data_IF_972513518048
#
_entry.id   IF_972513518048
#
_cell.length_a   1.000
_cell.length_b   1.000
_cell.length_c   1.000
_cell.angle_alpha   90.00
_cell.angle_beta   90.00
_cell.angle_gamma   90.00
#
_symmetry.space_group_name_H-M   'P 1'
#
loop_
_entity.id
_entity.type
_entity.pdbx_description
1 polymer ?
#
# COMPACT_ATOMS: atom_id res chain seq x y z
N UNK A 1 11.61 25.59 6.24
CA UNK A 1 11.70 25.91 4.46
C UNK A 1 12.10 24.82 3.77
N UNK A 2 11.42 24.62 2.65
CA UNK A 2 12.31 23.94 1.69
C UNK A 2 13.60 24.99 0.61
N UNK A 3 14.47 24.15 0.83
CA UNK A 3 15.51 24.63 0.35
C UNK A 3 16.03 23.94 -0.70
N UNK A 4 17.08 23.98 -1.66
CA UNK A 4 17.96 23.68 -2.65
C UNK A 4 19.24 22.76 -1.50
N UNK A 5 19.43 21.35 -2.22
CA UNK A 5 19.90 20.69 -0.64
C UNK A 5 21.74 21.48 -1.81
N UNK A 6 21.68 21.56 -3.02
CA UNK A 6 23.34 21.92 -3.66
C UNK A 6 23.66 23.64 -2.85
N UNK A 7 22.91 24.18 -3.20
CA UNK A 7 22.87 25.89 -2.82
C UNK A 7 22.30 26.66 -1.46
N UNK A 8 21.55 25.56 -0.66
CA UNK A 8 20.95 25.65 0.27
C UNK A 8 19.89 27.11 0.31
N UNK A 9 19.71 27.77 -1.07
CA UNK A 9 19.23 28.85 -1.44
C UNK A 9 17.20 28.57 -0.78
N UNK A 10 16.58 28.95 -0.44
CA UNK A 10 15.37 29.07 -0.24
C UNK A 10 14.61 29.06 -1.40
N UNK A 11 13.71 28.06 -1.35
CA UNK A 11 12.63 27.37 -2.66
C UNK A 11 11.59 28.36 -1.96
N UNK A 12 11.32 29.29 -3.06
CA UNK A 12 10.21 30.65 -3.04
C UNK A 12 8.21 29.65 -3.64
N UNK A 13 8.20 29.79 -2.71
CA UNK A 13 6.57 29.25 -2.41
C UNK A 13 5.99 28.74 -4.16
N UNK A 14 5.53 29.77 -5.18
CA UNK A 14 5.66 29.47 -6.72
C UNK A 14 6.64 28.14 -6.96
N UNK A 15 7.52 28.04 -6.47
CA UNK A 15 8.46 27.00 -7.02
C UNK A 15 8.40 25.98 -6.52
N UNK A 16 7.63 25.70 -5.67
CA UNK A 16 7.23 24.27 -4.95
C UNK A 16 5.83 23.59 -5.62
N UNK A 17 5.07 24.50 -6.18
CA UNK A 17 3.87 23.43 -6.77
C UNK A 17 4.18 22.47 -7.13
N UNK A 18 3.79 21.72 -6.97
CA UNK A 18 3.77 20.17 -7.91
C UNK A 18 3.74 19.91 -9.36
N UNK A 19 5.09 19.29 -9.91
CA UNK A 19 5.00 19.13 -11.12
C UNK A 19 5.13 20.28 -12.38
N UNK A 20 4.16 21.35 -12.08
CA UNK A 20 4.54 22.60 -12.73
C UNK A 20 5.67 22.90 -12.45
N UNK A 21 5.99 23.62 -11.06
CA UNK A 21 7.41 24.37 -10.97
C UNK A 21 8.49 23.23 -11.46
N UNK A 22 8.30 22.19 -11.46
CA UNK A 22 9.66 21.49 -12.69
C UNK A 22 9.59 21.33 -14.02
N UNK A 23 8.28 21.51 -14.16
CA UNK A 23 8.24 21.91 -16.08
C UNK A 23 8.81 23.30 -16.50
N UNK A 24 8.24 24.44 -15.21
CA UNK A 24 8.84 25.62 -15.87
C UNK A 24 9.90 25.92 -15.49
N UNK A 25 10.72 25.17 -14.85
CA UNK A 25 12.05 25.56 -14.33
C UNK A 25 12.81 24.72 -14.86
N UNK A 26 12.48 23.73 -16.13
CA UNK A 26 13.15 22.65 -16.88
C UNK A 26 13.89 21.97 -16.15
N UNK A 27 13.90 20.99 -14.97
CA UNK A 27 13.93 20.48 -14.60
C UNK A 27 15.27 20.66 -13.11
N UNK A 28 15.55 22.32 -12.99
CA UNK A 28 16.85 22.50 -12.28
C UNK A 28 16.49 23.54 -11.87
N UNK A 29 17.10 24.19 -10.63
CA UNK A 29 16.79 25.05 -9.31
C UNK A 29 17.38 26.21 -9.88
N UNK A 30 16.13 27.41 -9.96
CA UNK A 30 16.18 28.69 -10.65
C UNK A 30 17.39 29.57 -10.10
N UNK A 31 18.18 29.14 -8.84
CA UNK A 31 19.48 29.99 -8.52
C UNK A 31 20.79 29.21 -9.24
N UNK A 32 21.20 27.97 -8.39
CA UNK A 32 22.44 27.40 -9.31
C UNK A 32 22.30 25.92 -10.52
N UNK A 33 20.64 26.80 -11.05
CA UNK A 33 20.75 25.12 -12.17
C UNK A 33 21.01 23.96 -11.75
N UNK A 34 20.99 23.42 -10.87
CA UNK A 34 21.50 21.87 -10.46
C UNK A 34 20.44 21.11 -11.02
N UNK A 35 20.77 20.10 -11.41
CA UNK A 35 19.26 19.22 -12.00
C UNK A 35 18.37 18.72 -10.69
N UNK A 36 17.48 18.68 -10.76
CA UNK A 36 16.29 18.19 -10.03
C UNK A 36 16.09 17.03 -10.53
N UNK A 37 15.63 15.70 -10.00
CA UNK A 37 15.76 14.50 -10.68
C UNK A 37 14.07 14.12 -10.91
N UNK A 38 14.11 13.76 -12.05
CA UNK A 38 12.20 13.58 -12.32
C UNK A 38 11.47 12.61 -11.45
N UNK A 39 12.10 12.02 -10.99
CA UNK A 39 11.41 11.08 -9.67
C UNK A 39 10.68 12.16 -8.52
N UNK A 40 10.35 13.21 -8.34
CA UNK A 40 9.85 14.29 -7.79
C UNK A 40 8.83 14.56 -8.25
N UNK A 41 8.58 15.02 -9.09
CA UNK A 41 7.41 15.37 -10.13
C UNK A 41 6.60 14.11 -10.49
N UNK A 42 7.41 13.03 -10.86
CA UNK A 42 6.80 12.05 -10.98
C UNK A 42 5.75 11.20 -9.83
N UNK A 43 6.41 11.30 -8.48
CA UNK A 43 5.98 10.83 -7.02
C UNK A 43 4.56 12.28 -7.03
N UNK A 44 4.76 13.09 -7.43
CA UNK A 44 3.99 14.60 -7.12
C UNK A 44 3.14 13.68 -8.05
N UNK A 45 3.13 13.54 -9.34
CA UNK A 45 1.90 13.61 -10.27
C UNK A 45 0.77 11.81 -9.84
N UNK A 46 1.80 11.32 -9.69
CA UNK A 46 1.27 9.67 -9.38
C UNK A 46 0.32 9.78 -8.09
N UNK A 47 0.11 10.85 -7.32
CA UNK A 47 0.03 10.59 -6.01
C UNK A 47 -1.15 11.73 -6.06
N UNK A 48 -1.08 12.80 -7.11
CA UNK A 48 -2.38 13.56 -7.17
C UNK A 48 -3.07 12.24 -8.07
N UNK A 49 -2.79 11.81 -9.19
CA UNK A 49 -3.96 10.81 -9.79
C UNK A 49 -4.49 9.30 -8.88
N UNK A 50 -3.81 8.81 -7.94
CA UNK A 50 -4.11 8.07 -7.01
C UNK A 50 -5.34 8.63 -6.21
N UNK A 51 -4.57 10.35 -5.57
CA UNK A 51 -5.74 10.61 -4.70
C UNK A 51 -7.06 10.97 -5.25
N UNK A 52 -6.62 11.39 -6.40
CA UNK A 52 -8.13 11.86 -7.56
C UNK A 52 -9.23 10.54 -7.62
N UNK A 53 -8.18 9.43 -8.00
CA UNK A 53 -9.24 7.94 -8.08
C UNK A 53 -9.73 7.45 -6.96
N UNK A 54 -9.36 7.97 -5.76
CA UNK A 54 -9.53 7.66 -4.25
C UNK A 54 -10.81 8.45 -4.26
N UNK A 55 -10.55 9.40 -4.43
CA UNK A 55 -12.12 10.11 -4.41
C UNK A 55 -12.99 10.07 -5.13
N UNK A 56 -12.54 9.92 -6.45
CA UNK A 56 -14.01 9.49 -7.09
C UNK A 56 -14.33 8.38 -6.89
N UNK A 57 -13.72 7.14 -6.44
CA UNK A 57 -14.33 6.25 -6.13
C UNK A 57 -15.12 5.93 -5.04
N UNK A 58 -14.50 6.64 -3.73
CA UNK A 58 -14.69 6.44 -2.60
C UNK A 58 -16.30 7.90 -2.30
N UNK A 59 -15.87 8.97 -3.10
CA UNK A 59 -17.04 9.94 -3.11
C UNK A 59 -16.15 10.36 -1.38
N UNK A 60 -16.93 11.83 -1.40
CA UNK A 60 -16.99 12.91 -0.36
C UNK A 60 -17.61 12.09 1.19
N UNK A 61 -16.93 11.76 1.52
CA UNK A 61 -17.57 10.95 2.44
C UNK A 61 -16.22 10.51 3.75
N UNK A 62 -17.16 10.23 5.04
CA UNK A 62 -15.84 10.63 5.92
C UNK A 62 -15.19 9.41 6.40
N UNK A 63 -15.45 8.48 4.97
CA UNK A 63 -14.02 7.38 5.31
C UNK A 63 -13.01 7.65 3.94
N UNK A 64 -13.16 9.10 3.15
CA UNK A 64 -12.33 9.45 2.35
C UNK A 64 -10.82 9.60 2.96
N UNK A 65 -10.60 10.61 3.93
CA UNK A 65 -9.53 10.85 4.36
C UNK A 65 -8.57 9.70 5.08
N UNK A 66 -9.93 9.05 5.76
CA UNK A 66 -8.81 7.48 6.07
C UNK A 66 -8.43 7.06 4.74
N UNK A 67 -8.73 6.67 3.63
CA UNK A 67 -8.56 5.98 2.39
C UNK A 67 -7.42 6.77 1.48
N UNK A 68 -8.00 8.61 1.62
CA UNK A 68 -6.09 8.77 1.21
C UNK A 68 -4.84 9.04 2.19
N UNK A 69 -5.49 8.86 3.07
CA UNK A 69 -4.17 8.53 4.61
C UNK A 69 -3.39 7.19 3.63
N UNK A 70 -4.27 6.25 4.04
CA UNK A 70 -3.84 4.90 3.27
C UNK A 70 -3.12 4.80 2.10
N UNK A 71 -3.61 5.34 1.18
CA UNK A 71 -3.13 5.69 -0.27
C UNK A 71 -1.71 6.22 -0.20
N UNK A 72 -1.39 7.24 0.35
CA UNK A 72 -0.22 7.90 0.91
C UNK A 72 0.88 7.38 1.19
N UNK A 73 0.60 6.55 2.55
CA UNK A 73 1.40 5.71 3.37
C UNK A 73 2.20 4.34 2.43
N UNK A 74 1.12 3.67 1.55
CA UNK A 74 1.43 2.91 0.54
C UNK A 74 2.25 3.53 -0.46
N UNK A 75 2.11 4.42 -1.43
CA UNK A 75 2.66 5.55 -1.99
C UNK A 75 4.23 5.35 -1.34
N UNK A 76 4.37 6.27 -0.13
CA UNK A 76 5.94 6.02 0.54
C UNK A 76 6.34 5.16 0.22
N UNK A 77 5.95 3.84 1.36
CA UNK A 77 6.46 2.45 1.38
C UNK A 77 7.28 1.76 -0.05
N UNK A 78 5.95 2.21 -1.25
CA UNK A 78 6.41 1.68 -2.65
C UNK A 78 7.72 2.03 -2.93
N UNK A 79 8.14 3.68 -2.46
CA UNK A 79 9.26 4.52 -3.28
C UNK A 79 10.48 4.32 -2.54
N UNK A 80 9.78 3.93 -0.94
CA UNK A 80 11.27 3.68 -0.51
C UNK A 80 11.85 2.73 -0.39
N UNK A 81 10.57 1.26 -0.66
CA UNK A 81 11.15 0.38 -1.36
C UNK A 81 11.82 -0.16 -2.30
N UNK A 82 10.82 0.84 -3.10
CA UNK A 82 12.17 0.85 -4.96
C UNK A 82 13.23 1.56 -4.88
N UNK A 83 13.52 2.16 -3.55
CA UNK A 83 14.94 2.99 -3.36
C UNK A 83 16.19 1.99 -2.16
N UNK A 84 15.57 1.70 -2.02
CA UNK A 84 16.07 1.35 -0.31
C UNK A 84 15.83 -0.20 0.09
N UNK A 85 15.08 -1.05 -0.42
CA UNK A 85 14.88 -2.35 -0.67
C UNK A 85 14.52 -2.50 1.10
N UNK A 86 13.70 -1.31 1.69
CA UNK A 86 13.56 -1.84 3.03
C UNK A 86 11.76 -1.06 3.55
N UNK A 87 11.25 -1.65 4.36
CA UNK A 87 9.90 -1.28 4.49
C UNK A 87 10.64 -0.50 6.13
N UNK A 88 9.98 0.67 6.25
CA UNK A 88 10.93 1.22 7.83
C UNK A 88 9.42 0.91 8.85
N UNK A 89 9.82 0.79 10.21
CA UNK A 89 9.17 0.44 11.35
C UNK A 89 8.61 1.13 11.32
N UNK A 90 8.99 2.45 11.21
CA UNK A 90 8.53 4.16 11.66
C UNK A 90 6.96 4.34 10.85
N UNK A 91 7.13 3.62 10.09
CA UNK A 91 5.84 4.02 8.94
C UNK A 91 4.87 2.86 8.94
N UNK A 92 5.47 1.49 9.10
CA UNK A 92 4.57 -0.07 9.16
C UNK A 92 3.82 -0.12 10.62
N UNK A 93 4.28 -0.02 11.29
CA UNK A 93 3.85 0.07 12.30
C UNK A 93 2.55 1.33 13.10
N UNK A 94 3.04 2.31 12.85
CA UNK A 94 1.97 3.69 12.89
C UNK A 94 0.23 2.96 12.31
N UNK A 95 0.65 2.39 10.69
CA UNK A 95 -0.16 1.84 9.51
C UNK A 95 -0.88 1.08 10.33
N UNK A 96 0.02 0.32 11.07
CA UNK A 96 -1.16 -1.02 11.70
C UNK A 96 -2.26 -0.29 13.07
N UNK A 97 -1.27 0.35 13.95
CA UNK A 97 -2.19 0.99 15.11
C UNK A 97 -3.33 1.73 14.27
N UNK A 98 -3.27 2.83 13.12
CA UNK A 98 -4.38 3.48 12.52
C UNK A 98 -4.88 2.48 12.20
N UNK A 99 -5.04 1.29 11.28
CA UNK A 99 -5.76 0.57 10.68
C UNK A 99 -6.82 -0.22 11.68
N UNK A 100 -6.11 -0.57 13.15
CA UNK A 100 -6.91 -1.35 14.16
C UNK A 100 -8.31 0.06 14.73
N UNK A 101 -7.37 1.59 15.13
CA UNK A 101 -8.41 2.73 15.45
C UNK A 101 -9.76 2.94 14.82
N UNK A 102 -8.79 2.78 13.33
CA UNK A 102 -9.83 3.05 12.42
C UNK A 102 -11.19 1.85 12.95
N UNK A 103 -10.98 1.12 12.96
CA UNK A 103 -11.47 -0.22 13.15
C UNK A 103 -12.50 -0.49 14.25
N UNK A 104 -11.99 0.25 15.58
CA UNK A 104 -12.74 0.65 16.81
C UNK A 104 -13.51 1.76 16.56
N UNK A 105 -13.23 2.95 16.15
CA UNK A 105 -13.77 4.14 16.33
C UNK A 105 -15.15 4.34 15.18
N UNK A 106 -14.10 3.94 13.50
CA UNK A 106 -15.66 4.46 13.14
C UNK A 106 -16.43 3.65 12.68
N UNK A 107 -16.89 2.59 13.29
CA UNK A 107 -18.35 1.96 13.12
C UNK A 107 -19.36 2.72 14.51
N UNK A 108 -18.70 3.14 15.23
CA UNK A 108 -19.16 3.49 16.77
C UNK A 108 -19.60 5.07 16.22
N UNK A 109 -19.22 5.91 15.08
CA UNK A 109 -19.69 7.31 14.60
C UNK A 109 -20.20 7.16 13.08
N UNK A 110 -20.04 6.47 12.29
CA UNK A 110 -19.86 6.64 10.67
C UNK A 110 -20.99 5.00 10.54
N UNK A 111 -20.88 4.02 11.26
CA UNK A 111 -21.43 2.88 10.95
C UNK A 111 -20.52 1.83 9.96
N UNK A 112 -20.77 0.53 9.31
CA UNK A 112 -19.91 -0.11 9.35
C UNK A 112 -20.04 -0.45 7.29
N UNK A 113 -20.77 0.26 6.74
CA UNK A 113 -20.44 0.45 5.27
C UNK A 113 -19.59 0.68 4.18
N UNK A 114 -18.33 0.97 4.59
CA UNK A 114 -17.06 0.54 4.14
C UNK A 114 -15.98 -0.32 4.46
N UNK A 115 -16.70 -1.42 5.42
CA UNK A 115 -15.91 -2.77 5.59
C UNK A 115 -16.83 -3.64 5.41
N UNK A 116 -16.81 -4.20 3.99
CA UNK A 116 -17.12 -5.46 3.27
C UNK A 116 -17.14 -6.51 4.16
N UNK A 117 -16.32 -6.70 5.00
CA UNK A 117 -15.63 -7.96 5.77
C UNK A 117 -16.56 -8.35 6.51
N UNK A 118 -17.35 -7.11 7.20
CA UNK A 118 -18.08 -6.89 8.46
C UNK A 118 -19.70 -8.02 7.41
N UNK A 119 -19.79 -8.37 6.72
CA UNK A 119 -20.70 -9.11 5.60
C UNK A 119 -19.97 -10.70 6.21
N UNK A 120 -19.50 -11.05 6.37
CA UNK A 120 -18.91 -12.69 5.91
C UNK A 120 -17.75 -12.70 7.49
N UNK A 121 -17.32 -13.95 7.12
CA UNK A 121 -16.48 -14.58 8.21
C UNK A 121 -15.89 -13.46 9.22
N UNK A 122 -15.36 -13.24 10.30
CA UNK A 122 -15.92 -13.78 11.66
C UNK A 122 -17.41 -12.80 11.98
N UNK A 123 -17.61 -12.03 11.26
CA UNK A 123 -18.52 -11.35 11.39
C UNK A 123 -20.40 -12.34 11.50
N UNK A 124 -20.44 -13.10 10.52
CA UNK A 124 -21.60 -14.22 10.94
C UNK A 124 -21.36 -15.35 11.94
N UNK A 125 -20.23 -15.46 12.44
CA UNK A 125 -20.26 -15.91 13.67
C UNK A 125 -20.60 -15.29 15.06
N UNK A 126 -20.23 -13.66 15.07
CA UNK A 126 -20.38 -12.90 16.04
C UNK A 126 -21.95 -12.43 16.19
N UNK A 127 -23.15 -12.91 15.40
CA UNK A 127 -24.43 -11.83 15.67
C UNK A 127 -24.84 -11.82 17.13
N UNK A 128 -25.18 -10.46 17.23
CA UNK A 128 -25.57 -9.81 18.75
C UNK A 128 -24.36 -9.00 19.03
N UNK A 129 -23.46 -9.17 18.25
CA UNK A 129 -22.41 -8.33 19.12
C UNK A 129 -22.56 -6.93 18.79
N UNK A 130 -21.72 -5.65 19.54
CA UNK A 130 -21.65 -4.24 19.11
C UNK A 130 -20.84 -4.29 17.82
N UNK A 131 -20.90 -3.48 16.92
CA UNK A 131 -20.55 -3.27 15.58
C UNK A 131 -19.16 -3.19 15.27
N UNK A 132 -18.58 -2.00 16.60
CA UNK A 132 -17.05 -2.03 17.02
C UNK A 132 -16.15 -3.47 17.19
N UNK A 133 -16.77 -4.01 18.03
CA UNK A 133 -16.24 -5.50 18.74
C UNK A 133 -16.25 -6.58 17.27
N UNK A 134 -17.35 -6.69 16.25
CA UNK A 134 -17.07 -7.19 15.04
C UNK A 134 -16.01 -6.48 13.85
N UNK A 135 -16.16 -5.28 13.87
CA UNK A 135 -15.33 -4.52 13.49
C UNK A 135 -13.73 -4.88 13.48
N UNK A 136 -13.78 -5.05 14.95
CA UNK A 136 -11.88 -5.39 15.72
C UNK A 136 -11.58 -6.79 15.16
N UNK A 137 -12.84 -7.27 15.26
CA UNK A 137 -12.10 -9.00 15.19
C UNK A 137 -11.98 -9.27 13.47
N UNK A 138 -12.88 -8.59 12.43
CA UNK A 138 -12.60 -8.21 11.38
C UNK A 138 -11.30 -8.27 11.12
N UNK A 139 -10.96 -7.24 11.56
CA UNK A 139 -9.44 -6.14 11.22
C UNK A 139 -8.49 -7.50 12.20
N UNK A 140 -8.22 -8.02 13.06
CA UNK A 140 -7.33 -8.95 13.43
C UNK A 140 -7.52 -10.04 12.64
N UNK A 141 -8.75 -10.54 11.95
CA UNK A 141 -8.80 -11.87 11.36
C UNK A 141 -8.14 -11.11 9.39
N UNK A 142 -8.13 -9.92 9.16
CA UNK A 142 -7.65 -9.32 8.47
C UNK A 142 -6.14 -9.19 8.26
N UNK A 143 -5.62 -8.90 9.26
CA UNK A 143 -4.16 -8.77 9.84
C UNK A 143 -3.55 -9.98 9.85
N UNK A 144 -3.90 -11.25 10.29
CA UNK A 144 -3.50 -12.47 9.93
C UNK A 144 -3.70 -12.92 8.97
N UNK A 145 -4.81 -12.61 7.85
CA UNK A 145 -4.55 -13.47 6.07
C UNK A 145 -3.18 -12.53 5.40
N UNK A 146 -3.46 -11.70 5.98
CA UNK A 146 -2.05 -10.66 5.33
C UNK A 146 -0.94 -10.51 5.69
N UNK A 147 -0.67 -10.44 7.26
CA UNK A 147 0.78 -10.74 7.52
C UNK A 147 0.92 -12.12 7.99
N UNK A 148 0.11 -12.24 9.14
CA UNK A 148 0.28 -13.93 9.52
C UNK A 148 0.18 -14.70 7.86
N UNK A 149 -0.26 -14.54 7.19
CA UNK A 149 -0.32 -15.79 6.07
C UNK A 149 1.69 -15.46 5.49
N UNK A 150 1.70 -14.23 5.53
CA UNK A 150 3.19 -13.69 4.68
C UNK A 150 4.22 -14.74 5.76
N UNK A 151 4.26 -14.33 6.76
CA UNK A 151 5.11 -14.97 7.94
C UNK A 151 5.12 -16.58 7.95
N UNK A 152 3.74 -16.76 7.81
CA UNK A 152 3.56 -18.42 7.44
C UNK A 152 4.39 -18.96 6.44
N UNK A 153 4.49 -18.54 5.05
CA UNK A 153 5.05 -19.30 4.29
C UNK A 153 6.70 -18.38 4.16
N UNK A 154 7.31 -17.43 4.79
CA UNK A 154 8.68 -17.08 5.28
C UNK A 154 9.03 -17.75 5.82
N UNK A 155 8.23 -18.38 7.24
CA UNK A 155 8.93 -19.18 8.33
C UNK A 155 8.86 -20.84 7.24
N UNK A 156 7.93 -21.21 6.92
CA UNK A 156 7.93 -22.46 6.18
C UNK A 156 9.32 -22.68 5.52
N UNK A 157 9.39 -21.40 4.33
CA UNK A 157 10.17 -21.24 3.27
C UNK A 157 11.88 -21.46 4.03
N UNK A 158 11.80 -21.10 5.11
CA UNK A 158 13.10 -20.84 5.66
C UNK A 158 13.14 -22.34 6.72
N UNK A 159 12.38 -23.01 6.98
CA UNK A 159 12.96 -24.47 7.02
C UNK A 159 12.83 -25.45 6.36
N UNK A 160 12.47 -25.05 5.33
CA UNK A 160 12.77 -26.58 3.90
C UNK A 160 13.94 -26.02 3.37
N UNK A 161 14.01 -24.85 3.32
CA UNK A 161 15.56 -24.14 2.32
C UNK A 161 16.57 -23.35 2.93
N UNK A 162 16.62 -23.35 4.47
CA UNK A 162 17.43 -22.98 5.41
C UNK A 162 17.70 -21.21 4.79
N UNK A 163 17.22 -20.64 4.07
CA UNK A 163 16.99 -19.06 3.68
C UNK A 163 16.03 -18.57 3.88
N UNK A 164 16.13 -17.12 3.78
CA UNK A 164 15.09 -16.72 4.56
C UNK A 164 14.13 -15.65 3.25
N UNK A 165 13.40 -16.09 2.76
CA UNK A 165 12.74 -15.64 1.58
C UNK A 165 11.92 -14.29 1.53
N UNK A 166 11.61 -14.25 2.82
CA UNK A 166 10.23 -12.62 2.97
C UNK A 166 10.96 -11.98 3.64
N UNK A 167 11.08 -10.44 3.16
CA UNK A 167 11.68 -9.49 4.64
C UNK A 167 10.22 -8.96 5.77
N UNK A 168 10.72 -9.44 6.65
CA UNK A 168 10.06 -8.98 7.76
C UNK A 168 9.08 -7.68 7.69
N UNK A 169 9.65 -6.30 7.01
CA UNK A 169 8.71 -5.48 6.54
C UNK A 169 7.46 -5.85 5.90
N UNK A 170 7.46 -6.33 4.94
CA UNK A 170 6.57 -6.83 4.02
C UNK A 170 5.29 -7.51 4.83
N UNK A 171 6.00 -8.50 5.58
CA UNK A 171 5.00 -9.19 6.87
C UNK A 171 3.98 -7.84 7.92
N UNK A 172 5.08 -7.15 8.34
CA UNK A 172 4.82 -6.00 8.92
C UNK A 172 3.41 -4.78 8.09
N UNK A 173 3.86 -4.55 6.89
CA UNK A 173 3.19 -4.01 6.12
C UNK A 173 1.93 -4.51 5.87
N UNK A 174 1.90 -5.88 5.38
CA UNK A 174 0.38 -6.83 5.04
C UNK A 174 -0.21 -6.74 6.19
N UNK A 175 0.13 -6.49 7.40
CA UNK A 175 -0.47 -6.75 8.82
C UNK A 175 -1.49 -5.45 8.65
N UNK A 176 -0.68 -4.20 8.51
CA UNK A 176 -1.53 -2.98 8.50
C UNK A 176 -2.52 -2.90 7.96
N UNK A 177 -2.39 -3.30 6.14
CA UNK A 177 -3.39 -3.10 5.08
C UNK A 177 -4.20 -4.42 5.30
N UNK A 178 -3.55 -5.41 6.15
CA UNK A 178 -4.91 -6.56 6.38
C UNK A 178 -5.99 -6.01 7.41
N UNK A 179 -5.38 -5.51 8.56
CA UNK A 179 -6.59 -4.93 9.45
C UNK A 179 -7.49 -3.57 8.72
N UNK A 180 -6.91 -2.98 7.97
CA UNK A 180 -7.74 -1.74 7.08
C UNK A 180 -9.04 -2.13 6.33
N UNK A 181 -8.27 -3.14 5.29
CA UNK A 181 -8.99 -3.84 4.18
C UNK A 181 -10.10 -4.88 4.54
N UNK A 182 -9.70 -5.12 5.64
CA UNK A 182 -9.89 -7.19 5.57
C UNK A 182 -9.30 -7.83 5.18
N UNK A 183 -9.82 -9.09 5.32
CA UNK A 183 -9.25 -10.36 5.06
C UNK A 183 -9.72 -11.00 3.19
N UNK A 184 -10.79 -10.74 3.09
CA UNK A 184 -11.13 -10.67 1.91
C UNK A 184 -9.83 -9.96 0.17
N UNK A 185 -9.54 -8.62 0.37
CA UNK A 185 -9.11 -7.76 -0.22
C UNK A 185 -7.53 -7.67 -0.06
N UNK A 186 -7.74 -8.08 0.82
CA UNK A 186 -6.24 -8.40 1.98
C UNK A 186 -5.65 -9.83 1.07
N UNK A 187 -6.09 -11.02 0.45
CA UNK A 187 -5.94 -12.01 0.22
C UNK A 187 -5.58 -11.62 -1.32
N UNK A 188 -6.59 -10.79 -1.74
CA UNK A 188 -6.79 -10.11 -3.55
C UNK A 188 -5.48 -9.39 -3.53
N UNK A 189 -5.05 -8.62 -2.44
CA UNK A 189 -3.66 -7.34 -2.96
C UNK A 189 -2.62 -8.74 -2.74
N UNK A 190 -2.55 -9.51 -2.05
CA UNK A 190 -1.38 -10.65 -1.94
C UNK A 190 -1.23 -11.46 -3.22
N UNK A 191 -2.54 -11.61 -3.93
CA UNK A 191 -2.57 -12.36 -5.37
C UNK A 191 -2.44 -11.15 -6.59
N UNK A 192 -2.42 -10.37 -6.41
CA UNK A 192 -2.36 -9.16 -7.21
C UNK A 192 -0.45 -9.27 -7.39
N UNK A 193 -0.13 -8.75 -6.44
CA UNK A 193 1.27 -8.69 -5.86
C UNK A 193 2.19 -9.62 -6.01
N UNK A 194 1.74 -10.91 -5.61
CA UNK A 194 2.89 -11.40 -6.37
C UNK A 194 2.68 -12.23 -7.87
N UNK A 195 1.77 -12.10 -7.89
CA UNK A 195 1.31 -12.07 -9.57
C UNK A 195 1.89 -11.48 -10.36
N UNK A 196 2.17 -10.28 -10.37
CA UNK A 196 2.30 -8.57 -11.10
C UNK A 196 3.97 -8.83 -10.56
N UNK A 197 4.18 -9.16 -9.79
CA UNK A 197 5.94 -9.73 -9.30
C UNK A 197 6.70 -10.85 -9.95
N UNK A 198 5.68 -11.98 -9.77
CA UNK A 198 6.40 -12.96 -10.97
C UNK A 198 6.33 -12.60 -12.40
N UNK A 199 5.73 -12.05 -13.17
CA UNK A 199 5.38 -11.46 -14.45
C UNK A 199 6.58 -10.73 -14.69
N UNK A 200 6.84 -9.13 -13.48
CA UNK A 200 7.88 -8.73 -13.92
C UNK A 200 9.16 -9.54 -13.58
N UNK A 201 9.51 -9.70 -12.91
CA UNK A 201 10.63 -10.71 -12.29
C UNK A 201 11.09 -11.84 -13.21
N UNK A 202 9.85 -12.96 -13.66
CA UNK A 202 10.17 -13.31 -15.15
C UNK A 202 10.59 -12.49 -16.22
N UNK A 203 10.32 -11.69 -17.00
CA UNK A 203 10.83 -10.54 -17.97
C UNK A 203 11.71 -10.00 -17.09
N UNK A 204 12.38 -9.38 -16.18
CA UNK A 204 13.42 -9.34 -16.01
C UNK A 204 14.82 -10.32 -15.97
N UNK A 205 14.42 -11.14 -15.71
CA UNK A 205 15.62 -12.48 -15.90
C UNK A 205 15.81 -12.88 -17.29
N UNK A 206 15.07 -12.91 -17.65
CA UNK A 206 14.23 -13.19 -19.62
C UNK A 206 15.27 -12.27 -20.61
N UNK A 207 15.27 -11.15 -20.23
CA UNK A 207 16.20 -9.75 -20.10
C UNK A 207 17.89 -9.64 -19.92
N UNK A 208 18.06 -10.27 -18.49
CA UNK A 208 19.53 -10.39 -18.61
C UNK A 208 20.36 -11.09 -18.78
N UNK A 209 21.53 -10.75 -19.66
CA UNK A 209 22.30 -11.75 -20.50
C UNK A 209 23.36 -12.72 -19.80
N UNK A 210 23.61 -12.14 -18.43
CA UNK A 210 23.83 -12.90 -17.00
C UNK A 210 23.01 -13.93 -16.66
N UNK A 211 22.83 -14.90 -16.88
CA UNK A 211 21.94 -15.97 -15.97
C UNK A 211 22.11 -15.66 -14.29
N UNK A 212 22.66 -15.10 -13.94
CA UNK A 212 22.43 -15.08 -12.32
C UNK A 212 21.01 -14.58 -11.62
N UNK A 213 20.61 -15.88 -11.55
CA UNK A 213 18.75 -16.17 -10.63
C UNK A 213 18.58 -15.40 -9.92
N UNK A 214 19.67 -14.64 -9.47
CA UNK A 214 20.09 -13.85 -7.80
C UNK A 214 19.08 -12.28 -7.75
N UNK A 215 18.47 -11.92 -8.90
CA UNK A 215 17.89 -10.86 -9.40
C UNK A 215 16.78 -10.41 -7.66
N UNK A 216 17.66 -9.40 -7.01
CA UNK A 216 16.33 -9.01 -5.78
C UNK A 216 15.43 -8.16 -6.18
N UNK A 217 14.75 -8.71 -6.17
CA UNK A 217 13.32 -7.42 -7.10
C UNK A 217 12.17 -7.53 -5.24
N UNK A 218 12.73 -5.74 -5.02
CA UNK A 218 11.69 -5.45 -3.69
C UNK A 218 10.48 -5.79 -3.94
N UNK A 219 9.81 -6.49 -3.32
CA UNK A 219 8.53 -7.48 -2.78
C UNK A 219 7.61 -6.48 -2.89
N UNK A 220 7.46 -5.49 -1.49
CA UNK A 220 7.04 -4.66 -0.94
C UNK A 220 6.09 -3.54 -2.02
N UNK A 221 6.98 -3.05 -3.20
CA UNK A 221 6.27 -2.60 -4.07
C UNK A 221 5.17 -3.78 -4.49
N UNK A 222 5.32 -4.57 -5.25
CA UNK A 222 4.06 -4.91 -5.61
C UNK A 222 2.77 -5.25 -4.98
N UNK A 223 3.13 -5.22 -3.27
CA UNK A 223 2.10 -5.82 -2.49
C UNK A 223 1.62 -4.46 -2.29
N UNK A 224 2.46 -3.13 -2.16
CA UNK A 224 1.87 -2.10 -2.12
C UNK A 224 0.90 -1.29 -3.03
N UNK A 225 1.53 -1.77 -4.17
CA UNK A 225 0.52 -1.51 -5.49
C UNK A 225 -0.33 -2.55 -5.49
N UNK A 226 -0.75 -3.81 -5.23
CA UNK A 226 -1.65 -4.70 -5.13
C UNK A 226 -2.79 -4.30 -3.92
N UNK A 227 -2.32 -3.35 -2.82
CA UNK A 227 -3.36 -2.87 -1.97
C UNK A 227 -3.92 -1.65 -2.01
N UNK A 228 -3.21 -0.88 -2.99
CA UNK A 228 -4.30 0.54 -3.82
C UNK A 228 -4.92 -0.06 -4.50
N UNK A 229 -4.72 -1.21 -5.45
CA UNK A 229 -5.53 -1.87 -6.94
C UNK A 229 -7.19 -2.11 -6.10
N UNK A 230 -6.42 -2.79 -4.91
CA UNK A 230 -8.11 -3.70 -4.23
C UNK A 230 -8.51 -2.66 -3.46
N UNK A 231 -8.08 -1.30 -2.44
CA UNK A 231 -8.75 -0.40 -2.15
C UNK A 231 -9.76 0.15 -3.15
N UNK A 232 -9.21 0.50 -4.36
CA UNK A 232 -10.12 0.93 -5.74
C UNK A 232 -11.15 0.11 -6.04
N UNK A 233 -10.48 -0.93 -6.29
CA UNK A 233 -11.41 -2.20 -7.24
C UNK A 233 -11.78 -3.70 -6.82
N UNK A 234 -11.06 -3.88 -5.56
CA UNK A 234 -11.10 -4.92 -5.18
C UNK A 234 -12.48 -5.38 -4.32
N UNK A 235 -13.57 -4.85 -4.39
CA UNK A 235 -14.84 -5.16 -4.01
C UNK A 235 -15.45 -5.71 -5.68
N UNK A 236 -15.40 -4.81 -6.72
CA UNK A 236 -16.17 -5.02 -8.01
C UNK A 236 -14.97 -6.28 -8.57
N UNK A 237 -14.04 -6.41 -8.39
CA UNK A 237 -13.10 -7.41 -8.98
C UNK A 237 -13.82 -8.80 -8.04
N UNK A 238 -13.86 -9.14 -6.55
CA UNK A 238 -14.19 -9.93 -6.14
C UNK A 238 -15.77 -10.22 -6.64
N UNK A 239 -16.65 -9.24 -6.44
CA UNK A 239 -18.15 -9.51 -6.77
C UNK A 239 -18.22 -10.31 -8.11
N UNK A 240 -17.10 -9.89 -9.31
CA UNK A 240 -17.48 -10.76 -10.62
C UNK A 240 -16.95 -11.66 -10.84
N UNK A 241 -15.89 -12.03 -9.85
CA UNK A 241 -15.62 -13.21 -9.89
C UNK A 241 -16.68 -14.33 -9.27
N UNK A 242 -16.87 -13.57 -7.69
CA UNK A 242 -18.02 -14.81 -7.31
C UNK A 242 -19.83 -14.72 -7.95
N UNK A 243 -19.56 -13.38 -8.85
CA UNK A 243 -21.04 -14.05 -10.04
C UNK A 243 -20.25 -14.66 -10.71
N UNK A 244 -19.36 -15.27 -11.28
CA UNK A 244 -18.90 -16.16 -12.55
C UNK A 244 -19.07 -17.75 -11.96
N UNK A 245 -18.94 -17.68 -10.62
CA UNK A 245 -18.24 -19.31 -10.15
C UNK A 245 -18.96 -19.86 -9.21
N UNK A 246 -20.02 -18.78 -8.34
CA UNK A 246 -20.90 -18.93 -7.55
C UNK A 246 -22.68 -18.68 -7.85
#
# INVERSE_FOLDING_TARGET
NSACPKCNTPIKPYDNIPVLSWLILGGKCRSCKAAISARYPAVELLTGVVFGLVAWHIGFTAFLPIALIFAAVMISLIFIDAGHMILPNVITYPLFVFAILVRLIYPLVFGTEYFSDMSYFPATMMGGSPAWLVSLACALVGALAGGGSLWFVGELWKRFRGVEAMGLGDVKMMLGVGALLGWRLTLLSIFLGAFSGAVIGIIVILRQKDKDMQAQIPFGIFLGTGSLLALLFGERLVAWYAGQFL
#
